data_IF_850013282792
#
_entry.id   IF_850013282792
#
_cell.length_a   1.000
_cell.length_b   1.000
_cell.length_c   1.000
_cell.angle_alpha   90.00
_cell.angle_beta   90.00
_cell.angle_gamma   90.00
#
_symmetry.space_group_name_H-M   'P 1'
#
loop_
_entity.id
_entity.type
_entity.pdbx_description
1 polymer ?
#
# COMPACT_ATOMS: atom_id res chain seq x y z
N UNK A 1 -29.81 7.93 35.21
CA UNK A 1 -28.34 7.96 34.70
C UNK A 1 -28.79 6.84 33.58
N UNK A 2 -28.52 7.81 32.29
CA UNK A 2 -29.22 7.05 31.12
C UNK A 2 -28.23 6.33 30.42
N UNK A 3 -28.92 5.13 29.46
CA UNK A 3 -27.84 4.53 29.10
C UNK A 3 -26.65 4.70 27.86
N UNK A 4 -25.45 5.01 28.06
CA UNK A 4 -24.24 5.64 27.41
C UNK A 4 -24.17 5.07 25.37
N UNK A 5 -24.67 4.14 25.55
CA UNK A 5 -25.21 3.58 24.10
C UNK A 5 -26.45 3.95 23.51
N UNK A 6 -27.57 4.11 23.96
CA UNK A 6 -28.46 4.65 23.32
C UNK A 6 -28.88 5.56 22.25
N UNK A 7 -29.60 5.24 20.95
CA UNK A 7 -29.71 6.33 20.14
C UNK A 7 -30.59 7.40 20.21
N UNK A 8 -29.86 8.53 19.82
CA UNK A 8 -30.41 9.61 19.96
C UNK A 8 -32.33 10.04 19.40
N UNK A 9 -33.44 11.18 20.03
CA UNK A 9 -33.83 11.04 19.70
C UNK A 9 -34.24 11.87 17.91
N UNK A 10 -34.98 11.14 16.87
CA UNK A 10 -35.49 12.03 16.27
C UNK A 10 -36.02 13.47 16.07
N UNK A 11 -35.92 14.48 15.53
CA UNK A 11 -36.24 16.12 15.98
C UNK A 11 -37.48 15.78 15.11
N UNK A 12 -38.81 16.10 15.45
CA UNK A 12 -39.83 15.86 14.52
C UNK A 12 -40.51 17.06 13.50
N UNK A 13 -39.41 17.93 13.42
CA UNK A 13 -39.56 18.86 12.28
C UNK A 13 -38.96 17.89 11.27
N UNK A 14 -38.09 17.00 11.11
CA UNK A 14 -38.02 16.10 9.68
C UNK A 14 -38.88 15.57 8.97
N UNK A 15 -39.06 16.09 8.16
CA UNK A 15 -40.71 15.04 7.49
C UNK A 15 -40.15 14.35 6.67
N UNK A 16 -40.64 12.60 7.16
CA UNK A 16 -39.54 11.64 6.83
C UNK A 16 -40.17 11.14 4.88
N UNK A 17 -40.94 12.18 4.60
CA UNK A 17 -41.48 12.06 3.19
C UNK A 17 -40.44 11.56 2.21
N UNK A 18 -39.23 11.89 2.07
CA UNK A 18 -38.10 11.57 1.24
C UNK A 18 -37.63 9.94 1.23
N UNK A 19 -37.89 9.06 2.43
CA UNK A 19 -37.16 8.08 2.63
C UNK A 19 -38.06 7.01 2.17
N UNK A 20 -39.17 6.82 1.73
CA UNK A 20 -40.13 5.89 1.86
C UNK A 20 -40.18 5.31 0.34
N UNK A 21 -38.70 4.62 -0.24
CA UNK A 21 -39.60 3.77 -1.53
C UNK A 21 -39.49 2.52 -1.22
N UNK A 22 -40.78 1.68 -1.78
CA UNK A 22 -40.82 0.35 -1.90
C UNK A 22 -40.76 -0.75 -0.68
N UNK A 23 -42.02 -1.44 -0.01
CA UNK A 23 -41.68 -1.92 0.89
C UNK A 23 -41.89 -3.67 -0.25
N UNK A 24 -41.31 -4.51 -0.15
CA UNK A 24 -41.97 -5.92 -0.60
C UNK A 24 -42.49 -6.80 0.51
N UNK A 25 -43.38 -7.82 0.58
CA UNK A 25 -44.19 -8.75 1.33
C UNK A 25 -43.77 -9.65 2.21
N UNK A 26 -43.75 -9.36 3.45
CA UNK A 26 -43.44 -10.84 4.59
C UNK A 26 -44.56 -12.17 3.99
N UNK A 27 -43.94 -12.97 4.08
CA UNK A 27 -45.18 -14.24 4.43
C UNK A 27 -44.50 -14.64 6.43
N UNK A 28 -45.70 -15.36 6.78
CA UNK A 28 -45.66 -15.19 8.42
C UNK A 28 -45.29 -16.68 8.20
N UNK A 29 -44.62 -16.88 9.76
CA UNK A 29 -44.69 -18.40 10.64
C UNK A 29 -45.03 -19.92 10.17
N UNK A 30 -44.56 -20.72 10.86
CA UNK A 30 -44.53 -21.75 11.44
C UNK A 30 -43.92 -22.60 12.30
N UNK A 31 -44.46 -22.97 13.57
CA UNK A 31 -43.84 -23.30 14.66
C UNK A 31 -43.42 -24.84 14.94
N UNK A 32 -42.81 -25.49 15.51
CA UNK A 32 -42.40 -26.68 15.33
C UNK A 32 -41.49 -27.64 16.24
N UNK A 33 -41.91 -28.32 16.89
CA UNK A 33 -41.13 -28.90 18.44
C UNK A 33 -40.22 -30.43 17.95
N UNK A 34 -39.51 -30.73 18.33
CA UNK A 34 -38.82 -31.46 19.69
C UNK A 34 -38.32 -33.16 18.87
N UNK A 35 -37.16 -33.38 19.42
CA UNK A 35 -36.67 -34.80 19.90
C UNK A 35 -36.33 -36.04 18.78
N UNK A 36 -35.12 -36.86 18.63
CA UNK A 36 -35.15 -37.48 19.14
C UNK A 36 -33.46 -37.89 18.47
N UNK A 37 -32.67 -38.67 18.63
CA UNK A 37 -31.82 -39.85 19.54
C UNK A 37 -31.30 -40.89 18.95
N UNK A 38 -29.71 -40.97 19.44
CA UNK A 38 -28.88 -41.99 18.76
C UNK A 38 -27.38 -41.44 18.47
N UNK A 39 -26.83 -41.96 18.99
CA UNK A 39 -26.29 -42.91 19.55
C UNK A 39 -24.37 -43.21 20.34
N UNK A 40 -24.18 -43.47 21.24
CA UNK A 40 -23.15 -44.53 21.89
C UNK A 40 -21.79 -43.67 22.01
N UNK A 41 -21.51 -43.74 23.26
CA UNK A 41 -19.97 -44.03 24.30
C UNK A 41 -19.79 -45.39 23.80
N UNK A 42 -18.67 -46.07 24.63
CA UNK A 42 -17.61 -44.71 25.74
C UNK A 42 -15.90 -45.41 24.86
N UNK A 43 -15.06 -44.83 25.67
CA UNK A 43 -13.58 -45.62 27.09
C UNK A 43 -12.72 -45.90 26.12
N UNK A 44 -11.77 -45.40 26.87
CA UNK A 44 -10.09 -45.89 26.86
C UNK A 44 -9.03 -45.80 26.33
N UNK A 45 -8.20 -44.56 26.81
CA UNK A 45 -7.07 -44.78 27.50
C UNK A 45 -6.02 -46.37 27.42
N UNK A 46 -4.33 -45.44 27.28
CA UNK A 46 -3.34 -45.81 27.89
C UNK A 46 -2.32 -46.88 27.18
N UNK A 47 -1.05 -46.21 26.50
CA UNK A 47 0.06 -46.62 27.23
C UNK A 47 0.95 -47.73 26.55
N UNK A 48 1.76 -47.60 26.04
CA UNK A 48 2.94 -48.03 26.26
C UNK A 48 4.44 -48.32 25.45
N UNK A 49 5.41 -47.88 26.38
CA UNK A 49 6.94 -47.93 26.15
C UNK A 49 7.54 -48.71 26.22
N UNK A 50 9.08 -48.56 25.90
CA UNK A 50 10.29 -49.19 25.94
C UNK A 50 11.45 -48.49 25.14
N UNK A 51 12.33 -48.33 25.88
CA UNK A 51 13.51 -48.07 25.50
C UNK A 51 14.82 -49.01 25.66
N UNK A 52 15.99 -48.97 24.98
CA UNK A 52 17.24 -49.28 25.59
C UNK A 52 18.51 -48.53 23.91
N UNK A 53 19.15 -48.02 24.75
CA UNK A 53 20.47 -48.00 25.69
C UNK A 53 21.38 -48.10 24.64
N UNK A 54 22.37 -47.53 24.46
CA UNK A 54 23.90 -48.00 24.22
C UNK A 54 24.64 -46.70 24.08
N UNK A 55 25.51 -45.84 24.58
CA UNK A 55 26.62 -44.96 24.45
C UNK A 55 27.84 -45.40 23.82
N UNK A 56 28.69 -44.85 23.46
CA UNK A 56 29.86 -45.04 23.69
C UNK A 56 30.91 -43.45 22.63
N UNK A 57 31.67 -42.86 23.29
CA UNK A 57 32.75 -41.58 23.19
C UNK A 57 34.04 -42.03 22.47
N UNK A 58 34.71 -41.10 21.96
CA UNK A 58 36.27 -40.71 21.51
C UNK A 58 36.64 -41.36 20.14
N UNK A 59 37.23 -40.67 19.18
CA UNK A 59 38.48 -39.71 19.68
C UNK A 59 39.32 -38.66 18.40
N UNK A 60 39.36 -37.81 18.17
CA UNK A 60 40.41 -37.21 17.42
C UNK A 60 41.15 -37.62 16.93
N UNK A 61 41.39 -37.73 15.25
CA UNK A 61 43.09 -37.78 14.83
C UNK A 61 43.08 -36.90 13.85
N UNK A 62 44.37 -35.39 13.36
CA UNK A 62 44.79 -35.20 12.53
C UNK A 62 45.68 -35.85 11.58
N UNK A 63 45.22 -35.59 10.37
CA UNK A 63 46.62 -35.86 9.63
C UNK A 63 46.67 -35.14 8.16
N UNK A 64 47.87 -34.85 7.49
CA UNK A 64 48.60 -33.83 6.69
C UNK A 64 48.29 -33.85 5.30
N UNK A 65 48.62 -32.85 4.46
CA UNK A 65 49.23 -32.62 3.17
C UNK A 65 49.31 -33.71 2.24
N UNK A 66 48.43 -32.92 0.96
CA UNK A 66 49.11 -32.89 -0.49
C UNK A 66 48.73 -32.49 -1.19
N UNK A 67 49.37 -31.34 -2.55
CA UNK A 67 49.24 -31.45 -3.48
C UNK A 67 49.34 -31.85 -5.02
N UNK A 68 48.85 -32.16 -5.97
CA UNK A 68 49.88 -31.66 -6.79
C UNK A 68 48.66 -30.90 -8.29
N UNK A 69 49.42 -29.96 -8.83
CA UNK A 69 50.36 -29.72 -9.68
C UNK A 69 49.48 -29.88 -10.98
N UNK A 70 49.09 -29.26 -11.72
CA UNK A 70 49.12 -29.08 -13.40
C UNK A 70 49.60 -29.89 -13.99
N UNK A 71 48.53 -30.39 -14.48
CA UNK A 71 48.52 -31.36 -16.27
C UNK A 71 47.87 -30.63 -16.93
N UNK A 72 49.08 -30.03 -18.18
CA UNK A 72 48.75 -29.32 -19.33
C UNK A 72 48.19 -30.57 -20.52
N UNK A 73 46.65 -30.60 -20.75
CA UNK A 73 46.16 -31.49 -21.77
C UNK A 73 45.94 -30.58 -22.95
N UNK A 74 47.11 -30.11 -24.35
CA UNK A 74 46.79 -30.10 -25.37
C UNK A 74 46.29 -31.63 -26.21
N UNK A 75 44.97 -31.28 -26.59
CA UNK A 75 44.94 -32.58 -27.44
C UNK A 75 44.35 -31.81 -28.45
N UNK A 76 44.46 -31.96 -30.10
CA UNK A 76 44.36 -31.49 -30.93
C UNK A 76 43.06 -32.00 -31.56
N UNK A 77 42.25 -30.90 -31.99
CA UNK A 77 41.47 -30.67 -33.13
C UNK A 77 41.26 -31.91 -34.10
N UNK A 78 40.13 -31.87 -33.86
CA UNK A 78 39.76 -33.20 -34.96
C UNK A 78 37.95 -32.55 -35.09
N UNK A 79 38.38 -31.90 -36.96
CA UNK A 79 37.65 -31.09 -37.28
C UNK A 79 36.93 -32.35 -38.43
N UNK A 80 35.65 -32.66 -37.63
CA UNK A 80 34.55 -33.01 -38.61
C UNK A 80 33.57 -32.07 -39.35
N UNK A 81 33.66 -31.25 -40.32
CA UNK A 81 32.51 -30.75 -40.59
C UNK A 81 31.68 -31.54 -41.11
N UNK A 82 30.48 -31.22 -40.60
CA UNK A 82 29.02 -31.89 -41.43
C UNK A 82 28.11 -31.35 -40.92
N UNK A 83 27.31 -30.58 -41.68
CA UNK A 83 25.76 -30.72 -41.49
C UNK A 83 25.10 -29.18 -40.74
N UNK A 84 24.73 -28.27 -41.58
CA UNK A 84 23.54 -27.16 -41.76
C UNK A 84 23.88 -26.43 -40.55
N UNK A 85 24.55 -25.08 -41.61
CA UNK A 85 24.41 -23.84 -40.48
C UNK A 85 22.86 -23.19 -39.74
N UNK A 86 22.23 -24.22 -39.05
CA UNK A 86 20.77 -23.18 -38.67
C UNK A 86 21.83 -22.40 -37.89
N UNK A 87 21.59 -21.06 -37.97
CA UNK A 87 22.10 -20.06 -36.69
C UNK A 87 21.14 -20.74 -35.90
N UNK A 88 21.70 -20.58 -34.41
CA UNK A 88 20.51 -20.72 -33.58
C UNK A 88 19.45 -19.73 -33.33
N UNK A 89 18.07 -19.84 -34.16
CA UNK A 89 16.98 -19.01 -33.93
C UNK A 89 16.86 -18.37 -32.76
N UNK A 90 16.94 -17.33 -32.80
CA UNK A 90 17.24 -16.38 -31.73
C UNK A 90 15.26 -16.24 -31.24
N UNK A 91 15.17 -17.57 -29.80
CA UNK A 91 14.05 -17.56 -29.27
C UNK A 91 13.24 -16.30 -28.99
N UNK A 92 12.18 -16.16 -29.70
CA UNK A 92 11.65 -14.82 -29.58
C UNK A 92 11.51 -14.78 -27.20
N UNK A 93 12.12 -14.01 -27.12
CA UNK A 93 12.01 -13.95 -25.52
C UNK A 93 10.34 -14.06 -24.62
N UNK A 94 9.43 -13.78 -26.11
CA UNK A 94 8.08 -13.93 -25.52
C UNK A 94 7.83 -15.51 -25.27
N UNK A 95 8.99 -16.30 -25.77
CA UNK A 95 8.57 -17.72 -25.78
C UNK A 95 9.06 -18.13 -24.50
N UNK A 96 9.56 -17.36 -23.19
CA UNK A 96 10.24 -17.75 -21.75
C UNK A 96 8.98 -18.03 -21.23
N UNK A 97 8.68 -18.81 -20.21
CA UNK A 97 7.28 -19.11 -19.49
C UNK A 97 7.57 -17.90 -18.64
N UNK A 98 8.85 -17.77 -18.16
CA UNK A 98 8.88 -16.50 -17.45
C UNK A 98 9.14 -15.65 -17.66
N UNK A 99 9.57 -14.64 -18.81
CA UNK A 99 9.17 -13.62 -19.32
C UNK A 99 7.57 -12.93 -19.36
N UNK A 100 6.84 -14.32 -19.72
CA UNK A 100 5.62 -14.18 -20.02
C UNK A 100 4.99 -13.51 -18.24
N UNK A 101 5.00 -14.03 -17.29
CA UNK A 101 4.85 -14.30 -16.29
C UNK A 101 4.78 -12.95 -15.83
N UNK A 102 6.29 -12.66 -16.08
CA UNK A 102 6.63 -11.38 -15.57
C UNK A 102 5.93 -10.28 -16.17
N UNK A 103 5.61 -10.55 -17.45
CA UNK A 103 4.80 -9.46 -17.70
C UNK A 103 3.55 -9.04 -17.83
N UNK A 104 2.65 -10.48 -17.20
CA UNK A 104 1.20 -10.82 -17.33
C UNK A 104 1.35 -9.99 -15.49
N UNK A 105 2.61 -10.20 -14.60
CA UNK A 105 2.11 -9.92 -13.35
C UNK A 105 2.14 -7.93 -13.41
N UNK A 106 3.19 -7.70 -14.22
CA UNK A 106 3.14 -6.35 -14.77
C UNK A 106 2.22 -5.62 -14.96
N UNK A 107 1.62 -6.20 -15.64
CA UNK A 107 -0.04 -5.92 -16.50
C UNK A 107 -0.79 -5.72 -15.40
N UNK A 108 -1.01 -7.13 -14.93
CA UNK A 108 -2.33 -7.12 -13.53
C UNK A 108 -2.00 -6.06 -12.40
N UNK A 109 -0.86 -5.71 -12.44
CA UNK A 109 -0.01 -4.67 -11.40
C UNK A 109 -0.49 -2.86 -11.53
N UNK A 110 0.00 -2.71 -12.91
CA UNK A 110 -0.83 -1.96 -13.53
C UNK A 110 -2.28 -1.32 -13.89
N UNK A 111 -3.10 -2.91 -14.29
CA UNK A 111 -4.31 -2.51 -14.27
C UNK A 111 -4.91 -2.37 -12.68
N UNK A 112 -4.25 -3.10 -12.05
CA UNK A 112 -4.85 -3.12 -10.49
C UNK A 112 -4.62 -1.49 -9.77
N UNK A 113 -3.48 -1.05 -10.16
CA UNK A 113 -3.30 0.54 -9.83
C UNK A 113 -4.28 1.47 -10.73
N UNK A 114 -4.57 1.16 -11.79
CA UNK A 114 -5.50 2.20 -12.36
C UNK A 114 -7.23 2.20 -11.80
N UNK A 115 -7.16 0.60 -11.84
CA UNK A 115 -8.73 0.37 -11.77
C UNK A 115 -9.23 1.17 -10.00
N UNK A 116 -8.17 0.77 -9.25
CA UNK A 116 -8.23 1.14 -7.95
C UNK A 116 -8.04 2.53 -7.92
N UNK A 117 -7.55 3.51 -8.24
CA UNK A 117 -7.48 4.56 -8.72
C UNK A 117 -9.39 5.59 -9.48
N UNK A 118 -9.07 4.95 -10.21
CA UNK A 118 -10.62 5.47 -11.00
C UNK A 118 -11.99 4.73 -9.54
N UNK A 119 -11.74 3.33 -9.07
CA UNK A 119 -12.43 3.12 -7.83
C UNK A 119 -12.23 4.24 -6.49
N UNK A 120 -11.82 4.74 -6.13
CA UNK A 120 -11.25 5.36 -5.49
C UNK A 120 -11.98 6.65 -5.20
N UNK A 121 -10.90 7.50 -6.38
CA UNK A 121 -11.67 8.35 -7.38
C UNK A 121 -13.30 8.71 -7.47
N UNK A 122 -14.06 7.95 -8.23
CA UNK A 122 -15.09 7.48 -8.57
C UNK A 122 -15.87 7.80 -6.93
N UNK A 123 -15.56 6.83 -6.09
CA UNK A 123 -16.50 6.69 -4.46
C UNK A 123 -16.41 7.38 -4.01
N UNK A 124 -15.35 8.37 -3.66
CA UNK A 124 -14.73 10.05 -2.84
C UNK A 124 -15.52 10.92 -3.23
N UNK A 125 -15.60 11.05 -4.99
CA UNK A 125 -16.03 12.17 -5.25
C UNK A 125 -17.86 12.31 -5.50
N UNK A 126 -17.92 11.19 -6.17
CA UNK A 126 -19.56 10.71 -6.56
C UNK A 126 -20.57 10.79 -5.37
N UNK A 127 -20.17 10.00 -4.10
CA UNK A 127 -20.71 9.89 -2.78
C UNK A 127 -20.06 10.83 -1.89
N UNK A 128 -21.53 10.82 -0.64
CA UNK A 128 -21.59 12.01 0.26
C UNK A 128 -20.50 11.40 1.49
N UNK A 129 -20.81 9.48 1.62
CA UNK A 129 -20.20 9.25 2.36
C UNK A 129 -18.81 9.69 2.57
N UNK A 130 -18.59 8.98 1.04
CA UNK A 130 -16.93 9.16 0.34
C UNK A 130 -16.49 10.29 1.11
N UNK A 131 -16.73 11.75 0.42
CA UNK A 131 -16.65 12.99 0.74
C UNK A 131 -16.43 13.40 2.37
N UNK A 132 -17.55 12.56 3.33
CA UNK A 132 -17.08 12.87 4.73
C UNK A 132 -16.09 12.03 5.49
N UNK A 133 -16.05 10.80 5.21
CA UNK A 133 -15.08 9.55 5.43
C UNK A 133 -13.45 10.43 5.17
N UNK A 134 -13.44 10.73 3.83
CA UNK A 134 -12.11 11.22 3.79
C UNK A 134 -11.64 12.79 4.67
N UNK A 135 -12.98 13.48 4.42
CA UNK A 135 -12.62 14.74 4.93
C UNK A 135 -12.63 14.70 6.27
N UNK A 136 -13.41 13.60 8.00
CA UNK A 136 -13.07 13.86 8.65
C UNK A 136 -11.85 12.81 9.31
N UNK A 137 -11.11 11.84 8.28
CA UNK A 137 -10.21 11.50 8.78
C UNK A 137 -8.71 12.31 8.56
N UNK A 138 -8.72 13.31 7.44
CA UNK A 138 -8.22 14.44 7.32
C UNK A 138 -8.48 15.41 8.81
N UNK A 139 -9.49 16.04 9.04
CA UNK A 139 -9.68 16.63 10.54
C UNK A 139 -9.19 15.74 11.79
N UNK A 140 -9.04 14.91 11.92
CA UNK A 140 -8.95 14.05 12.49
C UNK A 140 -7.21 14.21 13.03
N UNK A 141 -6.21 14.08 11.76
CA UNK A 141 -4.94 14.01 11.83
C UNK A 141 -4.74 15.34 11.83
N UNK A 142 -5.16 16.59 11.34
CA UNK A 142 -4.94 18.01 11.80
C UNK A 142 -5.19 18.07 13.02
N UNK A 143 -6.56 17.82 13.46
CA UNK A 143 -6.21 18.26 15.26
C UNK A 143 -5.49 17.50 16.33
N UNK A 144 -5.26 16.11 15.64
CA UNK A 144 -4.03 15.31 16.24
C UNK A 144 -2.78 16.35 16.87
N UNK A 145 -2.47 16.58 14.71
CA UNK A 145 -0.79 16.78 14.94
C UNK A 145 -1.17 18.54 15.99
N UNK A 146 -2.24 19.77 15.91
CA UNK A 146 -1.95 20.50 16.27
C UNK A 146 -1.39 20.52 17.64
N UNK A 147 -2.01 19.39 18.68
CA UNK A 147 -1.17 18.95 20.06
C UNK A 147 0.05 19.17 20.00
N UNK A 148 1.15 19.42 19.03
CA UNK A 148 2.65 19.12 18.76
C UNK A 148 3.19 20.16 17.62
N UNK A 149 3.05 21.10 18.05
CA UNK A 149 3.88 21.94 17.45
C UNK A 149 4.71 22.37 17.22
N UNK A 150 6.04 21.49 17.46
CA UNK A 150 7.18 21.81 17.27
C UNK A 150 7.26 20.89 15.99
N UNK A 151 6.63 19.58 16.49
CA UNK A 151 6.57 18.43 15.05
C UNK A 151 6.16 18.72 14.30
N UNK A 152 4.92 19.56 14.30
CA UNK A 152 4.72 19.88 13.03
C UNK A 152 5.55 20.77 12.33
N UNK A 153 5.97 21.83 12.80
CA UNK A 153 7.03 22.21 12.60
C UNK A 153 8.35 21.74 11.46
N UNK A 154 9.19 20.94 12.26
CA UNK A 154 10.05 19.90 11.72
C UNK A 154 9.63 18.92 10.97
N UNK A 155 8.93 18.61 10.56
CA UNK A 155 8.03 17.27 9.59
C UNK A 155 7.54 18.77 8.34
N UNK A 156 7.31 19.91 8.16
CA UNK A 156 6.71 20.54 7.71
C UNK A 156 8.10 21.27 7.04
N UNK A 157 9.09 21.60 7.59
CA UNK A 157 10.35 21.87 7.23
C UNK A 157 10.80 20.38 6.55
N UNK A 158 10.92 19.59 6.97
CA UNK A 158 11.77 17.82 6.22
C UNK A 158 10.70 17.82 4.68
N UNK A 159 9.17 18.30 5.01
CA UNK A 159 8.83 17.66 3.34
C UNK A 159 8.52 19.25 2.86
N UNK A 160 9.26 19.89 2.52
CA UNK A 160 8.88 21.30 1.37
C UNK A 160 9.74 20.97 0.11
N UNK A 161 8.86 21.90 -0.41
CA UNK A 161 9.41 22.04 -1.96
C UNK A 161 10.88 22.14 -2.25
N UNK A 162 12.02 22.65 -1.38
CA UNK A 162 13.27 22.47 -1.71
C UNK A 162 13.76 21.31 -1.25
N UNK A 163 12.84 20.41 -0.27
CA UNK A 163 14.15 19.10 0.47
C UNK A 163 13.76 18.22 -0.89
N UNK A 164 12.46 18.31 -1.71
CA UNK A 164 12.24 17.62 -2.67
C UNK A 164 12.71 17.60 -3.71
N UNK A 165 13.26 18.90 -4.18
CA UNK A 165 14.43 19.47 -5.02
C UNK A 165 15.60 18.51 -5.04
N UNK A 166 15.57 19.00 -4.01
CA UNK A 166 17.58 18.16 -3.23
C UNK A 166 17.37 16.59 -3.63
N UNK A 167 16.64 15.95 -3.36
CA UNK A 167 16.23 14.68 -3.56
C UNK A 167 16.14 14.46 -5.02
N UNK A 168 15.42 15.01 -5.38
CA UNK A 168 15.13 14.88 -6.61
C UNK A 168 16.64 14.50 -7.69
N UNK A 169 17.45 15.74 -7.37
CA UNK A 169 18.64 15.87 -7.57
C UNK A 169 19.66 14.73 -7.28
N UNK A 170 19.40 14.42 -6.11
CA UNK A 170 20.72 13.78 -5.40
C UNK A 170 20.26 11.81 -6.26
N UNK A 171 18.66 11.71 -6.59
CA UNK A 171 18.18 10.36 -7.54
C UNK A 171 18.89 10.72 -8.93
N UNK A 172 19.14 11.72 -9.11
CA UNK A 172 19.80 12.08 -10.73
C UNK A 172 20.89 11.98 -10.73
N UNK A 173 21.79 12.32 -9.91
CA UNK A 173 23.46 12.30 -9.76
C UNK A 173 23.42 10.81 -9.19
N UNK A 174 22.97 10.00 -8.30
CA UNK A 174 22.83 8.58 -8.64
C UNK A 174 22.63 7.66 -9.55
N UNK A 175 21.28 8.17 -10.66
CA UNK A 175 21.62 7.88 -11.63
C UNK A 175 22.51 7.91 -12.51
N UNK A 176 23.20 9.16 -12.78
CA UNK A 176 23.73 9.14 -13.87
C UNK A 176 25.43 8.69 -13.58
N UNK A 177 25.85 8.87 -12.35
CA UNK A 177 26.85 8.26 -11.73
C UNK A 177 27.05 6.00 -11.77
N UNK A 178 25.59 5.68 -12.20
CA UNK A 178 25.66 4.34 -12.70
C UNK A 178 25.70 3.76 -14.06
N UNK A 179 26.05 5.40 -14.51
CA UNK A 179 26.10 4.30 -15.81
C UNK A 179 25.81 3.69 -17.14
N UNK A 180 24.02 3.75 -16.56
CA UNK A 180 23.03 2.91 -17.06
C UNK A 180 21.65 3.49 -17.48
N UNK A 181 21.86 4.40 -18.82
CA UNK A 181 21.07 5.68 -19.34
C UNK A 181 19.97 4.81 -19.75
N UNK A 182 19.82 3.86 -20.13
CA UNK A 182 18.33 3.14 -20.17
C UNK A 182 17.36 3.18 -18.81
N UNK A 183 18.05 2.67 -17.73
CA UNK A 183 17.74 2.69 -16.40
C UNK A 183 16.98 3.89 -15.94
N UNK A 184 17.81 4.73 -15.75
CA UNK A 184 18.04 5.75 -15.91
C UNK A 184 16.79 7.07 -16.36
N UNK A 185 16.44 6.60 -17.88
CA UNK A 185 15.58 7.31 -18.53
C UNK A 185 13.72 6.57 -18.26
N UNK A 186 14.10 5.59 -17.85
CA UNK A 186 12.81 4.44 -17.64
C UNK A 186 12.08 5.37 -16.11
N UNK A 187 13.59 5.36 -15.38
CA UNK A 187 13.07 6.34 -13.81
C UNK A 187 12.35 7.66 -13.95
N UNK A 188 13.36 8.31 -14.89
CA UNK A 188 13.01 9.62 -14.78
C UNK A 188 11.68 9.49 -15.60
N UNK A 189 11.43 8.92 -16.45
CA UNK A 189 10.00 8.66 -17.16
C UNK A 189 8.87 8.24 -16.21
N UNK A 190 9.41 7.64 -15.38
CA UNK A 190 7.66 7.18 -14.46
C UNK A 190 7.67 8.66 -13.69
N UNK A 191 8.98 8.85 -13.41
CA UNK A 191 8.37 10.51 -12.43
C UNK A 191 8.26 11.43 -13.04
N UNK A 192 8.38 11.65 -14.34
CA UNK A 192 7.66 13.12 -15.55
C UNK A 192 6.57 12.48 -15.67
N UNK A 193 6.11 11.39 -15.93
CA UNK A 193 4.49 10.66 -16.23
C UNK A 193 3.51 10.29 -15.02
N UNK A 194 4.26 10.37 -14.00
CA UNK A 194 3.23 10.41 -13.11
C UNK A 194 3.10 11.91 -12.54
N UNK A 195 3.98 12.50 -12.65
CA UNK A 195 3.68 14.22 -11.97
C UNK A 195 3.17 14.37 -12.77
N UNK A 196 2.89 14.41 -14.45
CA UNK A 196 1.99 15.15 -15.71
C UNK A 196 1.16 14.58 -15.28
N UNK A 197 0.81 13.58 -15.32
CA UNK A 197 -0.71 12.37 -14.87
C UNK A 197 -1.12 13.41 -13.67
N UNK A 198 -1.15 13.29 -12.59
CA UNK A 198 -1.47 13.89 -11.51
C UNK A 198 -1.94 15.28 -11.61
N UNK A 199 -0.63 16.04 -12.35
CA UNK A 199 -1.33 17.56 -12.26
C UNK A 199 -2.71 17.38 -13.54
N UNK A 200 -2.84 16.84 -14.65
CA UNK A 200 -3.88 16.45 -15.78
C UNK A 200 -5.28 16.29 -15.29
N UNK A 201 -5.11 15.31 -14.27
CA UNK A 201 -5.85 14.44 -13.26
C UNK A 201 -6.29 15.24 -12.58
N UNK A 202 -5.34 16.43 -11.88
CA UNK A 202 -6.07 17.70 -10.81
C UNK A 202 -6.94 18.47 -11.61
N UNK A 203 -6.04 19.30 -12.51
CA UNK A 203 -6.78 20.35 -12.82
C UNK A 203 -7.47 20.25 -13.98
N UNK A 204 -7.91 19.00 -14.98
CA UNK A 204 -8.60 19.06 -15.90
C UNK A 204 -9.70 18.03 -16.07
N UNK A 205 -9.35 16.65 -15.09
CA UNK A 205 -10.24 15.56 -15.19
C UNK A 205 -11.06 15.31 -14.40
N UNK A 206 -10.64 15.59 -12.82
CA UNK A 206 -11.52 15.21 -11.75
C UNK A 206 -11.97 16.64 -11.05
N UNK A 207 -13.06 16.59 -11.02
CA UNK A 207 -13.48 17.91 -10.34
C UNK A 207 -14.47 17.55 -9.29
N UNK A 208 -14.18 18.23 -7.71
CA UNK A 208 -15.17 17.24 -6.38
C UNK A 208 -16.42 18.62 -6.68
N UNK A 209 -17.76 17.68 -6.77
CA UNK A 209 -19.14 18.23 -6.52
C UNK A 209 -19.40 18.63 -5.67
N UNK A 210 -19.60 19.77 -5.05
CA UNK A 210 -20.21 19.95 -3.82
C UNK A 210 -21.29 19.63 -3.61
N UNK A 211 -21.17 18.30 -2.58
CA UNK A 211 -22.35 17.46 -2.49
C UNK A 211 -23.46 17.92 -1.33
N UNK A 212 -23.04 19.00 -0.40
CA UNK A 212 -23.41 19.50 0.46
C UNK A 212 -23.47 19.04 2.16
N UNK A 213 -22.22 18.42 2.05
CA UNK A 213 -21.95 17.82 2.94
C UNK A 213 -20.74 18.04 3.64
N UNK A 214 -19.88 18.57 3.15
CA UNK A 214 -18.80 19.27 3.32
C UNK A 214 -17.94 21.04 3.29
N UNK A 215 -17.71 21.35 4.07
CA UNK A 215 -17.24 23.50 3.59
C UNK A 215 -16.62 23.28 2.19
N UNK A 216 -17.01 23.96 1.59
CA UNK A 216 -16.59 24.29 0.06
C UNK A 216 -15.21 24.06 0.08
N UNK A 217 -14.84 23.23 -0.14
CA UNK A 217 -13.27 22.83 -0.55
C UNK A 217 -13.11 22.40 -1.96
N UNK A 218 -12.05 22.93 -2.29
CA UNK A 218 -11.69 23.15 -4.26
C UNK A 218 -11.26 21.41 -3.92
N UNK A 219 -11.09 20.77 -4.83
CA UNK A 219 -10.71 19.70 -5.54
C UNK A 219 -9.13 19.48 -5.19
N UNK A 220 -8.72 18.82 -4.78
CA UNK A 220 -7.12 19.00 -4.17
C UNK A 220 -6.86 17.26 -4.66
N UNK A 221 -7.55 16.50 -5.17
CA UNK A 221 -7.21 15.22 -5.46
C UNK A 221 -6.68 15.00 -6.78
N UNK A 222 -5.65 14.19 -7.03
CA UNK A 222 -4.64 13.52 -6.33
C UNK A 222 -3.54 14.89 -5.98
N UNK A 223 -2.80 14.22 -5.04
CA UNK A 223 -1.33 15.25 -4.18
C UNK A 223 -0.25 14.70 -5.25
N UNK A 224 -0.17 15.99 -5.23
CA UNK A 224 1.00 16.45 -6.50
C UNK A 224 2.38 16.27 -5.07
N UNK A 225 2.31 16.52 -3.98
CA UNK A 225 3.62 16.44 -3.38
C UNK A 225 3.84 15.00 -2.99
N UNK A 226 2.52 14.30 -2.52
CA UNK A 226 2.92 12.59 -2.58
C UNK A 226 3.12 12.14 -3.43
N UNK A 227 2.62 12.59 -4.84
CA UNK A 227 3.15 12.14 -6.21
C UNK A 227 4.81 12.01 -6.55
N UNK A 228 5.42 12.94 -6.01
CA UNK A 228 6.81 13.68 -6.05
C UNK A 228 7.91 12.83 -4.82
N UNK A 229 7.21 13.05 -3.99
CA UNK A 229 7.74 12.13 -2.89
C UNK A 229 7.91 10.26 -3.24
N UNK A 230 6.91 9.76 -3.47
CA UNK A 230 6.60 8.18 -3.97
C UNK A 230 7.70 7.91 -4.97
N UNK A 231 6.84 8.93 -6.50
CA UNK A 231 8.05 8.49 -7.45
C UNK A 231 9.18 8.80 -7.69
N UNK A 232 9.85 10.03 -6.51
CA UNK A 232 11.56 9.98 -6.21
C UNK A 232 11.89 8.46 -5.04
N UNK A 233 11.11 8.32 -4.63
CA UNK A 233 11.08 7.33 -3.47
C UNK A 233 11.34 5.78 -4.59
N UNK A 234 10.25 5.49 -5.50
CA UNK A 234 10.77 4.66 -6.61
C UNK A 234 11.78 4.44 -7.16
N UNK A 235 11.71 5.65 -8.18
CA UNK A 235 13.65 5.84 -8.83
C UNK A 235 14.44 5.32 -8.01
N UNK A 236 14.55 5.71 -6.72
CA UNK A 236 15.62 5.54 -6.03
C UNK A 236 15.98 4.26 -5.62
N UNK A 237 14.75 3.02 -5.39
CA UNK A 237 15.07 2.20 -5.65
C UNK A 237 15.31 1.22 -6.70
N UNK A 238 14.58 1.88 -8.01
CA UNK A 238 15.49 1.48 -9.37
C UNK A 238 16.50 1.69 -9.76
N UNK A 239 16.96 2.89 -8.73
CA UNK A 239 18.66 3.01 -9.65
C UNK A 239 19.59 2.89 -8.35
N UNK A 240 19.17 2.57 -7.11
CA UNK A 240 19.76 1.83 -6.16
C UNK A 240 20.57 0.68 -6.62
N UNK A 241 21.97 0.49 -5.88
CA UNK A 241 23.02 -1.00 -6.31
C UNK A 241 21.72 -2.17 -5.00
N UNK A 242 22.58 -3.23 -5.79
CA UNK A 242 21.44 -4.67 -5.19
C UNK A 242 21.49 -4.75 -3.69
N UNK A 243 22.91 -4.47 -3.40
CA UNK A 243 22.87 -4.45 -1.59
C UNK A 243 21.97 -3.53 -1.04
N UNK A 244 21.97 -1.99 -1.60
CA UNK A 244 21.18 -0.91 -1.10
C UNK A 244 19.75 -1.40 -1.32
N UNK A 245 19.16 -1.83 -2.22
CA UNK A 245 17.71 -1.27 -2.47
C UNK A 245 16.92 -2.05 -1.26
N UNK A 246 17.27 -3.17 -0.61
CA UNK A 246 16.06 -3.47 0.57
C UNK A 246 15.85 -2.27 1.59
N UNK A 247 17.05 -1.63 1.82
CA UNK A 247 17.00 -0.28 2.70
C UNK A 247 16.34 0.67 2.10
N UNK A 248 17.06 1.20 0.93
CA UNK A 248 15.90 2.30 0.04
C UNK A 248 14.34 1.87 -0.33
N UNK A 249 13.88 0.42 0.33
CA UNK A 249 12.37 0.85 -0.02
C UNK A 249 12.10 0.83 1.35
N UNK A 250 12.62 0.06 2.48
CA UNK A 250 12.59 0.86 4.32
C UNK A 250 12.11 2.61 3.91
N UNK A 251 13.13 3.00 3.23
CA UNK A 251 13.31 4.51 3.48
C UNK A 251 12.82 5.33 2.60
N UNK A 252 12.43 4.82 1.54
CA UNK A 252 11.25 5.25 0.65
C UNK A 252 9.71 5.07 0.80
N UNK A 253 9.62 3.84 1.96
CA UNK A 253 8.58 3.65 2.33
C UNK A 253 7.72 4.59 3.59
N UNK A 254 9.11 4.88 5.04
CA UNK A 254 9.08 5.64 5.51
C UNK A 254 8.60 6.96 4.66
N UNK A 255 9.63 7.42 4.09
CA UNK A 255 9.70 8.52 3.41
C UNK A 255 8.09 8.98 3.10
N UNK A 256 8.02 8.18 2.18
CA UNK A 256 6.08 8.16 1.30
C UNK A 256 5.09 8.48 2.60
N UNK A 257 5.14 7.93 3.47
CA UNK A 257 4.44 7.97 4.44
C UNK A 257 4.38 9.02 5.28
N UNK A 258 5.44 9.43 5.30
CA UNK A 258 5.77 10.77 5.99
C UNK A 258 5.25 11.69 5.51
N UNK A 259 5.51 12.11 4.01
CA UNK A 259 5.13 13.26 3.63
C UNK A 259 3.64 12.93 3.05
N UNK A 260 2.63 12.02 3.06
CA UNK A 260 1.69 11.57 2.75
C UNK A 260 0.65 11.99 3.86
N UNK A 261 0.70 11.98 4.95
CA UNK A 261 0.78 12.42 6.82
C UNK A 261 1.00 13.73 7.05
N UNK A 262 2.00 14.21 6.23
CA UNK A 262 2.08 15.89 6.62
C UNK A 262 0.97 16.81 6.12
N UNK A 263 0.89 16.59 4.50
CA UNK A 263 0.21 17.02 3.70
C UNK A 263 -1.44 16.88 4.32
N UNK A 264 -1.79 15.96 4.93
CA UNK A 264 -3.21 15.39 5.80
C UNK A 264 -2.81 16.40 7.15
N UNK A 265 -1.54 16.75 8.15
CA UNK A 265 -1.16 17.33 9.13
C UNK A 265 -1.63 18.65 8.78
N UNK A 266 -1.25 19.07 7.67
CA UNK A 266 -1.78 20.54 7.39
C UNK A 266 -2.88 20.60 6.52
N UNK A 267 -3.94 20.16 6.59
CA UNK A 267 -4.90 20.04 6.10
C UNK A 267 -4.89 20.62 4.61
N UNK A 268 -4.18 20.46 3.87
CA UNK A 268 -4.08 20.51 2.37
C UNK A 268 -4.66 19.04 1.50
N UNK A 269 -4.54 18.02 1.84
CA UNK A 269 -4.84 16.99 1.34
C UNK A 269 -5.47 15.72 2.45
N UNK A 270 -6.63 15.35 1.83
CA UNK A 270 -7.10 14.02 2.17
C UNK A 270 -6.88 12.98 2.13
N UNK A 271 -6.98 11.56 2.74
CA UNK A 271 -5.93 10.65 2.75
C UNK A 271 -6.27 10.00 0.93
N UNK A 272 -7.35 9.97 0.79
CA UNK A 272 -7.37 9.23 -0.86
C UNK A 272 -6.77 10.09 -1.76
N UNK A 273 -6.42 11.31 -1.54
CA UNK A 273 -5.22 12.45 -2.40
C UNK A 273 -4.08 11.74 -2.47
N UNK A 274 -3.32 10.94 -1.29
CA UNK A 274 -2.40 11.05 -1.30
C UNK A 274 -2.69 9.37 -1.73
N UNK A 275 -3.47 8.38 -1.36
CA UNK A 275 -3.64 6.89 -1.60
C UNK A 275 -3.33 6.86 -3.59
N UNK A 276 -4.71 7.87 -4.24
CA UNK A 276 -4.37 8.17 -5.48
C UNK A 276 -3.03 8.34 -6.06
N UNK A 277 -2.39 9.73 -5.47
CA UNK A 277 -1.32 9.87 -6.18
C UNK A 277 -0.37 8.31 -6.12
N UNK A 278 -0.07 8.00 -4.82
CA UNK A 278 0.49 6.96 -4.50
C UNK A 278 0.82 5.81 -6.09
N UNK A 279 -0.67 5.60 -5.99
CA UNK A 279 -1.25 4.22 -7.25
C UNK A 279 -0.94 4.66 -8.47
N UNK A 280 -1.34 6.05 -9.02
CA UNK A 280 -0.30 6.82 -9.92
C UNK A 280 0.70 6.66 -10.18
N UNK A 281 1.48 6.65 -9.08
CA UNK A 281 3.24 7.04 -9.23
C UNK A 281 3.69 5.41 -9.32
N UNK A 282 2.60 4.39 -8.52
CA UNK A 282 2.92 2.95 -9.00
C UNK A 282 2.96 2.45 -10.06
N UNK A 283 1.73 2.91 -10.69
CA UNK A 283 1.41 2.78 -12.15
C UNK A 283 2.31 2.58 -12.87
N UNK A 284 2.95 4.01 -13.34
CA UNK A 284 4.35 4.29 -14.18
C UNK A 284 5.35 3.58 -13.50
N UNK A 285 5.59 3.18 -12.33
CA UNK A 285 7.03 2.94 -12.42
C UNK A 285 6.97 1.38 -12.69
N UNK A 286 5.95 0.58 -12.18
CA UNK A 286 5.22 -0.78 -12.34
C UNK A 286 5.65 -0.86 -14.26
N UNK A 287 5.02 0.00 -14.88
CA UNK A 287 5.08 0.23 -16.66
C UNK A 287 6.33 0.16 -17.12
N UNK A 288 6.90 0.70 -16.56
CA UNK A 288 8.30 1.75 -17.32
C UNK A 288 9.75 0.43 -16.16
N UNK A 289 9.08 -0.16 -15.41
CA UNK A 289 10.52 -0.98 -14.48
C UNK A 289 11.33 -1.92 -15.68
N UNK A 290 12.12 -2.17 -15.34
CA UNK A 290 12.74 -3.21 -16.49
C UNK A 290 12.47 -4.73 -16.13
N UNK A 291 12.06 -6.20 -17.18
CA UNK A 291 11.87 -7.06 -16.77
C UNK A 291 13.31 -7.69 -17.30
N UNK A 292 14.52 -7.80 -16.04
CA UNK A 292 15.57 -8.16 -15.82
C UNK A 292 15.78 -9.51 -15.11
N UNK A 293 16.71 -10.08 -14.70
CA UNK A 293 17.34 -11.21 -13.69
C UNK A 293 17.92 -10.37 -12.86
N UNK A 294 17.77 -10.21 -11.75
CA UNK A 294 18.71 -9.77 -10.93
C UNK A 294 17.89 -10.03 -9.66
N UNK A 295 19.52 -10.48 -9.17
CA UNK A 295 19.47 -11.57 -7.88
C UNK A 295 19.10 -10.40 -6.62
N UNK A 296 18.29 -11.18 -5.87
CA UNK A 296 17.44 -10.34 -4.84
C UNK A 296 17.89 -10.53 -3.80
N UNK A 297 18.70 -10.05 -2.51
CA UNK A 297 18.82 -10.14 -0.93
C UNK A 297 17.99 -10.05 -0.41
N UNK A 298 17.76 -10.27 1.04
CA UNK A 298 16.68 -9.79 1.99
C UNK A 298 15.24 -10.28 1.27
N UNK A 299 14.75 -11.14 1.08
CA UNK A 299 13.49 -11.31 0.85
C UNK A 299 12.83 -12.06 2.21
N UNK A 300 12.88 -12.49 3.20
CA UNK A 300 12.69 -12.11 4.67
C UNK A 300 12.06 -10.99 4.94
N UNK A 301 13.01 -9.76 5.30
CA UNK A 301 12.97 -8.54 5.50
C UNK A 301 11.56 -7.79 4.46
N UNK A 302 11.37 -7.88 3.52
CA UNK A 302 10.49 -7.57 2.48
C UNK A 302 9.26 -7.76 2.38
N UNK A 303 8.78 -9.41 3.03
CA UNK A 303 7.57 -10.27 3.31
C UNK A 303 7.30 -9.71 5.08
N UNK A 304 8.16 -8.92 5.89
CA UNK A 304 7.86 -8.33 6.86
C UNK A 304 7.16 -7.25 6.21
N UNK A 305 7.16 -6.19 5.67
CA UNK A 305 6.68 -4.84 5.28
C UNK A 305 5.25 -5.01 4.75
N UNK A 306 4.92 -6.45 4.29
CA UNK A 306 3.60 -6.95 3.49
C UNK A 306 3.26 -6.90 5.13
N UNK A 307 3.72 -7.98 5.58
CA UNK A 307 2.91 -8.38 6.99
C UNK A 307 2.22 -7.28 7.75
N UNK A 308 3.49 -6.04 8.15
CA UNK A 308 2.77 -4.77 8.63
C UNK A 308 2.20 -3.87 7.97
N UNK A 309 2.47 -3.98 6.69
CA UNK A 309 0.92 -3.05 5.59
C UNK A 309 -0.35 -3.81 6.18
N UNK A 310 -0.56 -5.26 6.28
CA UNK A 310 -1.64 -5.77 6.38
C UNK A 310 -2.37 -5.47 7.61
N UNK A 311 -1.87 -5.73 8.60
CA UNK A 311 -1.63 -5.61 10.24
C UNK A 311 -1.72 -3.76 10.32
N UNK A 312 -1.29 -2.93 9.33
CA UNK A 312 -1.81 -1.45 9.04
C UNK A 312 -2.99 -1.48 8.54
N UNK A 313 -3.35 -2.17 7.43
CA UNK A 313 -4.99 -2.18 7.06
C UNK A 313 -6.19 -2.58 7.94
N UNK A 314 -5.58 -3.86 8.60
CA UNK A 314 -7.03 -3.99 10.04
C UNK A 314 -6.94 -2.88 10.71
N UNK A 315 -5.97 -2.21 11.15
CA UNK A 315 -6.13 -1.00 12.10
C UNK A 315 -6.54 -0.30 11.84
N UNK A 316 -6.48 0.23 10.38
CA UNK A 316 -6.96 1.50 9.89
C UNK A 316 -8.47 1.37 9.38
N UNK A 317 -8.86 0.02 9.32
CA UNK A 317 -10.71 -0.62 9.26
C UNK A 317 -11.07 -0.71 10.58
N UNK A 318 -10.25 -1.12 11.64
CA UNK A 318 -11.11 -1.37 12.97
C UNK A 318 -10.97 -0.01 13.96
N UNK A 319 -10.06 0.93 13.59
CA UNK A 319 -10.17 2.23 14.15
C UNK A 319 -11.02 3.20 13.36
N UNK A 320 -11.11 3.04 11.98
CA UNK A 320 -12.31 3.98 11.33
C UNK A 320 -13.55 3.46 11.84
N UNK A 321 -13.94 2.12 11.87
CA UNK A 321 -15.90 1.84 12.23
C UNK A 321 -15.76 2.42 14.03
N UNK A 322 -14.77 1.86 14.68
CA UNK A 322 -14.96 2.39 16.12
C UNK A 322 -15.08 3.71 16.44
N UNK A 323 -14.10 4.63 14.88
CA UNK A 323 -14.75 6.40 15.53
C UNK A 323 -15.48 6.74 14.73
N UNK A 324 -16.49 5.76 13.60
CA UNK A 324 -17.30 6.34 12.81
C UNK A 324 -18.54 5.39 13.65
N UNK A 325 -18.71 5.29 14.77
CA UNK A 325 -19.42 4.27 15.48
C UNK A 325 -20.72 5.38 16.01
N UNK A 326 -21.89 5.37 15.86
CA UNK A 326 -22.67 6.01 16.12
C UNK A 326 -22.62 7.69 15.27
N UNK A 327 -21.74 7.78 14.08
CA UNK A 327 -21.75 8.82 13.24
C UNK A 327 -23.60 8.69 12.56
N UNK A 328 -24.10 9.52 12.37
CA UNK A 328 -25.82 9.79 11.62
C UNK A 328 -24.76 11.28 10.48
N UNK A 329 -25.17 10.71 9.69
CA UNK A 329 -24.81 11.65 7.99
C UNK A 329 -25.79 13.33 8.40
N UNK A 330 -27.29 13.05 9.19
CA UNK A 330 -27.30 14.06 9.33
C UNK A 330 -26.57 15.48 10.19
N UNK A 331 -25.45 15.04 10.96
CA UNK A 331 -24.36 15.73 11.84
C UNK A 331 -23.18 16.37 10.53
N UNK A 332 -23.33 15.81 9.39
CA UNK A 332 -22.23 16.32 8.25
C UNK A 332 -23.02 17.28 7.52
N UNK A 333 -24.13 17.53 7.21
CA UNK A 333 -24.97 18.10 6.32
C UNK A 333 -24.68 19.90 6.91
N UNK A 334 -24.43 20.31 5.81
CA UNK A 334 -23.95 22.30 6.47
C UNK A 334 -25.62 22.78 6.83
N UNK A 335 -24.96 23.79 8.11
CA UNK A 335 -26.35 24.23 8.41
C UNK A 335 -27.03 23.03 9.64
N UNK A 336 -26.82 22.06 9.73
CA UNK A 336 -27.13 21.32 10.62
C UNK A 336 -26.99 22.01 12.07
N UNK A 337 -25.88 23.35 12.63
CA UNK A 337 -25.42 23.32 14.01
C UNK A 337 -24.77 22.23 14.55
N UNK A 338 -24.31 20.77 14.09
CA UNK A 338 -24.13 19.55 14.54
C UNK A 338 -22.89 19.37 13.55
N UNK A 339 -21.78 20.14 13.37
CA UNK A 339 -20.55 19.92 12.02
C UNK A 339 -19.61 18.96 12.84
N UNK A 340 -19.07 18.63 12.03
CA UNK A 340 -18.06 17.52 12.24
C UNK A 340 -16.83 17.89 14.09
N UNK A 341 -16.51 19.63 14.07
CA UNK A 341 -16.22 20.19 15.24
C UNK A 341 -17.03 19.69 16.15
N UNK A 342 -18.19 19.89 16.24
CA UNK A 342 -19.08 18.97 17.33
C UNK A 342 -19.19 17.54 17.61
N UNK A 343 -19.41 16.88 16.20
CA UNK A 343 -18.84 15.57 16.59
C UNK A 343 -17.30 15.14 17.35
N UNK A 344 -16.59 15.58 16.56
CA UNK A 344 -14.85 15.46 17.28
C UNK A 344 -14.81 16.23 18.60
N UNK A 345 -15.44 17.05 19.58
CA UNK A 345 -15.97 17.83 20.20
C UNK A 345 -16.51 16.82 21.58
N UNK A 346 -17.42 16.31 20.93
CA UNK A 346 -18.51 15.32 22.58
C UNK A 346 -17.45 14.14 22.37
N UNK A 347 -16.13 13.50 21.94
CA UNK A 347 -15.65 12.10 22.32
C UNK A 347 -14.16 12.67 21.52
N UNK A 348 -13.34 13.51 22.26
CA UNK A 348 -11.86 14.10 21.91
C UNK A 348 -11.27 12.80 21.45
N UNK A 349 -11.67 11.41 22.13
CA UNK A 349 -10.46 10.46 21.40
C UNK A 349 -10.65 10.09 20.37
N UNK A 350 -11.98 10.16 19.66
CA UNK A 350 -12.21 10.13 17.87
C UNK A 350 -11.24 10.88 17.20
N UNK A 351 -10.85 11.65 17.42
CA UNK A 351 -9.82 13.03 16.94
C UNK A 351 -8.77 11.97 16.56
N UNK A 352 -8.13 11.40 17.79
CA UNK A 352 -7.24 10.41 17.82
C UNK A 352 -7.03 9.34 16.97
N UNK A 353 -7.75 8.40 17.11
CA UNK A 353 -8.28 6.96 16.78
C UNK A 353 -8.88 7.50 14.73
N UNK A 354 -8.84 8.43 14.55
CA UNK A 354 -9.52 8.77 13.19
C UNK A 354 -7.75 8.95 12.51
N UNK A 355 -7.11 9.78 13.27
CA UNK A 355 -5.86 10.30 13.26
C UNK A 355 -5.26 8.87 12.86
N UNK A 356 -5.15 8.57 14.18
CA UNK A 356 -4.18 7.07 13.77
C UNK A 356 -4.56 6.50 12.40
N UNK A 357 -6.24 5.93 12.29
CA UNK A 357 -6.57 5.53 10.96
C UNK A 357 -6.32 5.72 9.59
N UNK A 358 -6.58 7.39 9.82
CA UNK A 358 -5.70 7.86 8.14
C UNK A 358 -4.50 7.34 8.04
N UNK A 359 -3.23 7.98 8.94
CA UNK A 359 -1.93 7.41 9.09
C UNK A 359 -2.13 5.96 8.49
N UNK A 360 -2.45 5.08 9.23
CA UNK A 360 -2.46 3.68 9.03
C UNK A 360 -3.07 3.25 7.21
N UNK A 361 -4.22 3.64 7.13
CA UNK A 361 -4.79 4.06 5.51
C UNK A 361 -3.42 3.99 4.54
N UNK A 362 -3.15 5.18 4.54
CA UNK A 362 -1.97 5.78 3.61
C UNK A 362 -0.76 5.20 3.95
N UNK A 363 -0.41 4.98 5.18
CA UNK A 363 1.28 4.12 5.70
C UNK A 363 1.18 2.75 4.77
N UNK A 364 0.24 1.74 5.09
CA UNK A 364 -0.23 0.59 4.07
C UNK A 364 0.28 0.33 2.75
N UNK A 365 -0.94 1.54 1.82
CA UNK A 365 -1.00 1.42 0.71
C UNK A 365 0.23 2.18 0.43
N UNK A 366 0.94 3.21 0.84
CA UNK A 366 2.27 3.45 -0.08
C UNK A 366 3.30 2.39 0.34
N UNK A 367 3.16 1.54 1.34
CA UNK A 367 4.19 0.49 1.41
C UNK A 367 3.90 -0.66 0.60
N UNK A 368 2.46 -1.07 0.65
CA UNK A 368 1.91 -2.04 -0.52
C UNK A 368 2.48 -1.64 -1.48
N UNK A 369 2.58 -0.61 -2.49
CA UNK A 369 3.20 0.12 -3.43
C UNK A 369 4.96 -0.10 -4.04
N UNK A 370 5.22 0.31 -2.73
CA UNK A 370 6.85 0.45 -3.13
C UNK A 370 7.07 -1.33 -2.63
N UNK A 371 6.48 -2.20 -2.15
CA UNK A 371 6.63 -3.51 -2.17
C UNK A 371 6.41 -4.01 -3.16
N UNK A 372 5.32 -3.75 -4.10
CA UNK A 372 5.59 -4.78 -5.30
C UNK A 372 6.33 -3.75 -6.21
N UNK A 373 6.35 -2.88 -6.61
CA UNK A 373 7.36 -2.28 -7.35
C UNK A 373 8.62 -2.81 -6.97
N UNK A 374 9.20 -2.75 -5.68
CA UNK A 374 10.29 -3.60 -5.61
C UNK A 374 10.62 -4.77 -5.99
N UNK A 375 9.30 -5.34 -5.50
CA UNK A 375 9.07 -7.14 -6.16
C UNK A 375 9.66 -7.43 -7.58
N UNK A 376 8.70 -6.54 -8.68
CA UNK A 376 8.98 -6.62 -10.13
C UNK A 376 10.00 -6.39 -10.69
N UNK A 377 10.89 -5.25 -9.88
CA UNK A 377 12.60 -4.79 -10.39
C UNK A 377 13.24 -5.80 -10.44
N UNK A 378 13.26 -6.68 -8.90
CA UNK A 378 14.17 -7.45 -9.20
C UNK A 378 13.84 -8.89 -8.58
N UNK A 379 13.49 -9.64 -9.79
CA UNK A 379 13.57 -11.03 -9.64
C UNK A 379 13.22 -11.30 -10.89
#
# INVERSE_FOLDING_TARGET
MDDPNSALPSDPTVDESYTRGSRPVQPRTRSGSRTSGNDKDPQKSATKRKKTAGSKTRTSSVSTKERPARARTTTSRSANADDNGTEPALRPLSADRWYRHKLARRIAGVTACLSLTAFISYGVLSTSYGQVIDTILMEGTMRSARQYEEFSTLITGLVSVPVLGGIGVLVAIVAAARRRPTLAGRALGAVVGANVTTQILKDYVLTRPSLGVTTGVVNSLPSGHTTVAVTLSLALIVVAPQWFRGPSAWFGWAWTSLMSVSVMMEGWHRPSDAITAALIAGAWALALSPIERRPRHGIKVQRIMVWVCLVLIVVAVVATIAAMWGFSMSAAAPGSGYGFEYFLEIRPWRSRVLGVAAIAWVSAICGLIIHEVDRLAGE
#
